data_IF_402403162826
#
_entry.id   IF_402403162826
#
_cell.length_a   1.000
_cell.length_b   1.000
_cell.length_c   1.000
_cell.angle_alpha   90.00
_cell.angle_beta   90.00
_cell.angle_gamma   90.00
#
_symmetry.space_group_name_H-M   'P 1'
#
loop_
_entity.id
_entity.type
_entity.pdbx_description
1 polymer ?
#
# COMPACT_ATOMS: atom_id res chain seq x y z
N UNK A 1 11.02 25.72 10.80
CA UNK A 1 9.79 25.57 10.48
C UNK A 1 9.51 24.06 10.59
N UNK A 2 8.28 23.78 11.90
CA UNK A 2 7.89 22.85 11.81
C UNK A 2 6.84 22.12 10.81
N UNK A 3 6.83 21.01 10.54
CA UNK A 3 5.76 20.42 9.09
C UNK A 3 5.28 19.14 10.19
N UNK A 4 4.53 19.57 11.16
CA UNK A 4 3.61 18.39 12.25
C UNK A 4 2.72 18.47 11.94
N UNK A 5 1.92 16.88 12.76
CA UNK A 5 0.43 16.65 12.60
C UNK A 5 0.31 15.30 13.21
N UNK A 6 -1.10 15.47 14.21
CA UNK A 6 -1.47 14.49 14.59
C UNK A 6 -2.26 13.36 13.52
N UNK A 7 -2.61 12.08 13.57
CA UNK A 7 -3.04 11.21 12.84
C UNK A 7 -3.76 10.32 14.24
N UNK A 8 -5.18 10.34 13.60
CA UNK A 8 -6.02 9.44 14.94
C UNK A 8 -6.79 8.64 13.98
N UNK A 9 -6.90 7.45 14.12
CA UNK A 9 -8.07 6.44 13.97
C UNK A 9 -9.29 6.99 14.77
N UNK A 10 -10.69 7.08 14.55
CA UNK A 10 -11.79 7.13 14.88
C UNK A 10 -11.99 6.39 15.92
N UNK A 11 -12.48 7.28 16.99
CA UNK A 11 -12.23 6.44 18.69
C UNK A 11 -11.41 5.77 19.15
N UNK A 12 -10.18 6.03 18.58
CA UNK A 12 -8.81 5.72 19.21
C UNK A 12 -8.56 6.54 20.26
N UNK A 13 -8.00 6.16 21.32
CA UNK A 13 -7.54 6.59 22.56
C UNK A 13 -5.79 7.10 22.26
N UNK A 14 -5.19 6.78 21.36
CA UNK A 14 -3.89 6.47 20.63
C UNK A 14 -3.61 7.55 19.23
N UNK A 15 -2.93 8.37 19.00
CA UNK A 15 -3.00 9.07 18.08
C UNK A 15 -1.28 8.90 17.28
N UNK A 16 -0.60 9.14 16.53
CA UNK A 16 0.39 9.39 15.62
C UNK A 16 0.86 10.23 15.13
N UNK A 17 1.74 11.12 16.12
CA UNK A 17 2.19 12.47 16.00
C UNK A 17 3.10 12.63 15.00
N UNK A 18 3.31 13.16 14.24
CA UNK A 18 4.43 13.25 12.78
C UNK A 18 5.17 14.97 13.32
N UNK A 19 6.60 15.05 13.50
CA UNK A 19 6.85 16.52 13.23
C UNK A 19 7.32 16.88 12.27
N UNK A 20 7.51 16.19 11.00
CA UNK A 20 8.17 16.44 9.56
C UNK A 20 6.72 15.78 8.64
N UNK A 21 6.73 16.15 7.14
CA UNK A 21 5.86 15.99 6.18
C UNK A 21 4.25 15.48 7.00
N UNK A 22 4.00 16.50 7.91
CA UNK A 22 2.65 16.56 8.18
C UNK A 22 1.53 16.91 7.14
N UNK A 23 2.14 17.91 6.08
CA UNK A 23 1.31 18.19 5.31
C UNK A 23 0.41 17.25 4.33
N UNK A 24 -0.61 17.40 3.88
CA UNK A 24 -1.36 16.49 4.03
C UNK A 24 -1.18 15.36 1.94
N UNK A 25 -0.24 16.39 0.76
CA UNK A 25 0.55 15.70 0.22
C UNK A 25 1.25 14.40 0.65
N UNK A 26 2.12 14.49 1.86
CA UNK A 26 3.02 13.11 2.25
C UNK A 26 1.86 12.11 3.09
N UNK A 27 0.78 12.94 3.96
CA UNK A 27 0.01 11.95 4.72
C UNK A 27 -1.14 11.10 3.42
N UNK A 28 -1.16 11.52 2.52
CA UNK A 28 -2.16 10.49 1.29
C UNK A 28 -0.74 9.78 1.25
N UNK A 29 0.41 10.14 0.64
CA UNK A 29 1.34 9.08 0.32
C UNK A 29 2.00 8.08 1.12
N UNK A 30 1.83 8.17 2.60
CA UNK A 30 1.94 7.00 3.44
C UNK A 30 0.74 6.14 3.51
N UNK A 31 -0.73 6.86 3.81
CA UNK A 31 -1.57 5.72 3.56
C UNK A 31 -1.93 5.20 2.07
N UNK A 32 -1.76 5.68 0.94
CA UNK A 32 -1.54 5.20 -0.22
C UNK A 32 -0.85 4.12 -0.28
N UNK A 33 0.69 4.55 -0.14
CA UNK A 33 1.34 3.34 0.60
C UNK A 33 1.37 2.16 1.55
N UNK A 34 0.70 2.34 2.52
CA UNK A 34 0.54 1.60 3.47
C UNK A 34 -0.85 0.84 3.00
N UNK A 35 -2.01 1.08 2.22
CA UNK A 35 -2.43 0.26 1.13
C UNK A 35 -2.45 -0.62 0.37
N UNK A 36 -1.16 -0.50 -0.33
CA UNK A 36 -0.48 -1.42 -1.56
C UNK A 36 0.50 -2.62 -0.62
N UNK A 37 1.04 -1.69 0.14
CA UNK A 37 1.71 -2.89 1.42
C UNK A 37 1.08 -3.77 2.11
N UNK A 38 -0.22 -3.58 1.93
CA UNK A 38 -1.56 -4.42 2.76
C UNK A 38 -1.00 -4.53 4.41
N UNK A 39 -0.83 -3.42 4.64
CA UNK A 39 -0.60 -3.07 6.66
C UNK A 39 -2.05 -3.65 6.73
N UNK A 40 -2.42 -3.60 7.99
CA UNK A 40 -3.64 -3.75 8.69
C UNK A 40 -4.16 -2.52 8.69
N UNK A 41 -6.01 -2.03 8.34
CA UNK A 41 -6.36 -0.83 8.12
C UNK A 41 -6.85 -0.56 8.95
N UNK A 42 -6.84 0.92 9.22
CA UNK A 42 -6.48 2.18 10.33
C UNK A 42 -8.37 1.96 10.67
N UNK A 43 -8.27 1.71 12.21
CA UNK A 43 -9.17 1.83 12.90
C UNK A 43 -8.42 1.65 14.43
N UNK A 44 -9.51 1.73 15.50
CA UNK A 44 -9.86 2.01 16.86
C UNK A 44 -8.77 1.04 17.72
N UNK A 45 -8.54 -0.08 17.19
CA UNK A 45 -7.80 -1.29 17.68
C UNK A 45 -6.61 -1.54 17.81
N UNK A 46 -6.05 0.13 16.88
CA UNK A 46 -4.61 0.67 17.12
C UNK A 46 -3.26 -0.58 16.37
N UNK A 47 -3.92 -1.78 16.34
CA UNK A 47 -3.24 -2.76 15.01
C UNK A 47 -2.41 -2.45 13.92
N UNK A 48 -2.77 -1.35 13.59
CA UNK A 48 -2.08 -0.29 12.36
C UNK A 48 -0.99 -0.07 12.96
N UNK A 49 -0.65 0.79 13.73
CA UNK A 49 0.13 1.27 14.38
C UNK A 49 1.81 0.59 13.97
N UNK A 50 1.87 -0.59 14.79
CA UNK A 50 3.04 -1.17 14.72
C UNK A 50 4.01 -0.81 13.11
N UNK A 51 3.39 -1.62 12.11
CA UNK A 51 3.45 -1.76 11.15
C UNK A 51 3.75 -0.06 10.45
N UNK A 52 2.80 0.34 10.50
CA UNK A 52 2.89 2.03 10.14
C UNK A 52 3.94 2.81 10.25
N UNK A 53 4.34 2.83 11.77
CA UNK A 53 5.69 3.47 12.70
C UNK A 53 6.63 2.62 11.79
N UNK A 54 6.68 1.00 11.54
CA UNK A 54 7.70 1.12 10.99
C UNK A 54 8.29 1.86 9.52
N UNK A 55 6.80 1.63 8.47
CA UNK A 55 7.30 2.51 7.20
C UNK A 55 7.87 3.84 7.49
N UNK A 56 7.38 4.29 8.72
CA UNK A 56 7.83 6.23 8.94
C UNK A 56 9.08 5.87 9.16
N UNK A 57 9.30 5.22 10.67
CA UNK A 57 10.65 5.20 11.30
C UNK A 57 11.73 4.40 9.76
N UNK A 58 11.55 3.50 8.91
CA UNK A 58 12.22 3.39 7.90
C UNK A 58 12.42 4.62 6.96
N UNK A 59 11.60 5.75 6.62
CA UNK A 59 11.89 6.51 5.57
C UNK A 59 12.30 7.93 6.25
N UNK A 60 12.11 8.25 7.98
CA UNK A 60 12.46 9.21 8.23
C UNK A 60 13.93 9.09 8.92
N UNK A 61 14.31 7.67 9.72
CA UNK A 61 15.40 7.55 10.14
C UNK A 61 14.98 7.02 11.54
N UNK A 62 16.34 6.26 11.89
CA UNK A 62 15.60 5.74 13.46
C UNK A 62 16.29 6.70 14.46
N UNK A 63 16.71 7.83 14.31
CA UNK A 63 17.17 8.73 15.30
C UNK A 63 16.73 9.43 16.33
N UNK A 64 15.65 8.92 16.63
CA UNK A 64 14.97 9.40 17.74
C UNK A 64 13.66 10.51 17.45
N UNK A 65 13.67 11.02 16.57
CA UNK A 65 12.92 12.36 15.67
C UNK A 65 12.16 11.91 14.85
N UNK A 66 10.77 12.66 14.80
CA UNK A 66 10.18 12.40 13.41
C UNK A 66 9.11 12.15 13.68
N UNK A 67 8.46 10.63 14.48
CA UNK A 67 7.34 9.79 15.05
C UNK A 67 7.19 9.64 16.27
N UNK A 68 6.51 10.21 17.18
CA UNK A 68 5.67 9.83 18.26
C UNK A 68 4.69 9.56 18.51
N UNK A 69 4.12 9.05 19.85
CA UNK A 69 2.76 8.38 20.24
C UNK A 69 2.35 9.09 21.00
N UNK A 70 0.96 9.92 21.17
CA UNK A 70 0.34 10.69 22.22
C UNK A 70 -0.99 9.84 22.48
N UNK A 71 -1.53 10.25 24.00
CA UNK A 71 -2.56 10.05 24.38
C UNK A 71 -3.98 11.22 23.93
N UNK A 72 -4.73 10.48 23.10
CA UNK A 72 -5.63 11.36 22.60
C UNK A 72 -7.53 11.49 23.38
N UNK A 73 -7.64 12.26 23.58
CA UNK A 73 -9.28 12.45 23.87
C UNK A 73 -9.73 13.84 23.24
N UNK A 74 -11.09 14.02 23.30
CA UNK A 74 -12.00 15.54 22.91
C UNK A 74 -11.43 16.58 23.21
N UNK A 75 -10.48 16.83 24.88
CA UNK A 75 -10.38 17.97 25.70
C UNK A 75 -8.75 18.05 24.98
N UNK A 76 -8.42 16.78 24.75
CA UNK A 76 -6.71 16.86 23.79
C UNK A 76 -7.12 17.86 22.54
N UNK A 77 -8.10 16.78 21.57
CA UNK A 77 -7.95 17.71 20.28
C UNK A 77 -8.81 18.91 20.05
N UNK A 78 -9.43 19.21 20.70
CA UNK A 78 -9.62 20.75 20.60
C UNK A 78 -8.82 22.20 21.06
N UNK A 79 -7.60 21.41 22.18
CA UNK A 79 -6.78 22.20 21.97
C UNK A 79 -5.06 21.96 21.47
N UNK A 80 -5.13 21.38 20.28
CA UNK A 80 -4.18 21.68 19.31
C UNK A 80 -4.02 22.09 18.55
N UNK A 81 -2.75 22.52 18.09
CA UNK A 81 -2.49 23.50 17.04
C UNK A 81 -1.23 23.34 15.86
N UNK A 82 -1.25 21.89 15.85
CA UNK A 82 -0.11 21.58 14.96
C UNK A 82 -0.39 22.18 13.07
N UNK A 83 0.86 21.90 12.88
CA UNK A 83 0.98 23.15 11.48
C UNK A 83 0.05 22.34 10.60
N UNK A 84 -0.27 21.37 10.35
CA UNK A 84 -1.01 20.37 9.07
C UNK A 84 -2.53 19.95 10.32
N UNK A 85 -2.67 20.36 11.54
CA UNK A 85 -3.73 19.78 12.08
C UNK A 85 -3.70 18.67 12.38
N UNK A 86 -4.71 18.11 12.53
CA UNK A 86 -5.36 16.70 13.02
C UNK A 86 -6.11 15.74 12.29
N UNK A 87 -5.53 14.56 11.30
CA UNK A 87 -5.98 13.66 10.34
C UNK A 87 -7.00 12.59 11.00
N UNK A 88 -8.22 12.75 11.05
CA UNK A 88 -9.09 12.02 11.44
C UNK A 88 -9.18 10.85 10.41
N UNK A 89 -8.85 9.16 10.60
CA UNK A 89 -8.24 8.46 9.75
C UNK A 89 -9.42 7.23 9.79
N UNK A 90 -10.13 7.17 8.73
CA UNK A 90 -10.26 5.36 8.73
C UNK A 90 -10.22 4.54 7.72
N UNK A 91 -9.46 3.21 7.63
CA UNK A 91 -9.04 2.28 6.79
C UNK A 91 -7.52 3.11 6.12
N UNK A 92 -8.24 3.31 4.66
CA UNK A 92 -6.46 3.98 4.73
C UNK A 92 -6.82 5.40 4.05
N UNK A 93 -7.93 6.22 4.52
CA UNK A 93 -8.93 7.81 3.92
C UNK A 93 -8.71 8.23 5.01
N UNK A 94 -8.46 10.01 4.62
CA UNK A 94 -8.41 11.16 5.80
C UNK A 94 -10.35 11.04 5.70
N UNK A 95 -10.86 11.44 6.77
CA UNK A 95 -12.40 11.19 6.76
C UNK A 95 -12.55 12.86 7.56
N UNK A 96 -11.64 13.29 8.22
CA UNK A 96 -12.24 14.54 8.77
C UNK A 96 -10.37 15.07 9.01
N UNK A 97 -10.73 16.38 9.23
CA UNK A 97 -9.53 17.46 9.72
C UNK A 97 -10.18 18.48 10.81
N UNK A 98 -9.32 18.23 11.72
CA UNK A 98 -9.14 19.20 13.15
C UNK A 98 -8.08 20.52 12.86
N UNK A 99 -8.52 21.46 12.73
CA UNK A 99 -7.87 22.60 12.80
C UNK A 99 -6.59 22.31 11.66
N UNK A 100 -6.98 22.35 10.19
CA UNK A 100 -6.71 22.56 9.23
C UNK A 100 -5.93 23.95 9.20
N UNK A 101 -4.75 24.38 8.27
CA UNK A 101 -3.84 25.28 7.95
C UNK A 101 -4.64 26.07 6.86
N UNK A 102 -4.69 27.36 6.80
CA UNK A 102 -5.40 28.07 5.70
C UNK A 102 -4.86 27.89 4.85
N UNK A 103 -3.79 26.94 3.77
CA UNK A 103 -3.32 27.06 2.72
C UNK A 103 -2.82 25.67 3.15
N UNK A 104 -3.06 24.38 2.11
CA UNK A 104 -2.83 23.37 2.13
C UNK A 104 -1.30 23.24 1.36
N UNK A 105 -0.49 22.58 1.96
CA UNK A 105 0.84 21.72 1.39
C UNK A 105 0.62 21.01 0.11
N UNK A 106 1.08 22.26 -0.99
CA UNK A 106 1.42 20.83 -2.23
C UNK A 106 2.78 21.10 -2.92
N UNK A 107 3.49 20.15 -2.51
CA UNK A 107 5.35 20.33 -2.92
C UNK A 107 5.68 18.92 -3.28
N UNK A 108 4.69 17.71 -2.84
CA UNK A 108 4.93 16.54 -3.47
C UNK A 108 4.28 15.69 -3.84
N UNK A 109 4.47 15.29 -5.03
CA UNK A 109 4.01 14.90 -6.35
C UNK A 109 3.79 13.36 -5.54
N UNK A 110 2.92 12.64 -5.60
CA UNK A 110 2.23 11.32 -4.87
C UNK A 110 2.96 10.28 -5.25
N UNK A 111 3.31 10.41 -6.70
CA UNK A 111 4.14 8.90 -7.16
C UNK A 111 5.99 8.95 -7.02
N UNK A 112 6.12 10.12 -6.87
CA UNK A 112 7.76 10.60 -6.61
C UNK A 112 7.39 10.05 -4.78
N UNK A 113 6.93 10.73 -4.07
CA UNK A 113 6.90 10.33 -2.91
C UNK A 113 6.35 8.97 -2.48
N UNK A 114 5.67 7.82 -3.34
CA UNK A 114 5.58 6.77 -3.16
C UNK A 114 6.82 6.09 -3.36
N UNK A 115 7.74 6.82 -4.58
CA UNK A 115 9.10 5.87 -4.75
C UNK A 115 10.08 6.19 -3.51
N UNK A 116 10.03 7.34 -2.90
CA UNK A 116 11.03 7.75 -1.94
C UNK A 116 10.93 6.81 -0.86
N UNK A 117 9.09 6.41 -0.45
CA UNK A 117 9.11 5.57 0.51
C UNK A 117 9.47 4.28 0.77
N UNK A 118 9.31 3.63 -0.97
CA UNK A 118 9.15 2.34 -0.86
C UNK A 118 11.35 2.21 -1.24
N UNK A 119 11.74 2.92 -2.06
CA UNK A 119 13.04 3.23 -1.66
C UNK A 119 13.55 2.98 -0.06
N UNK A 120 13.14 3.67 1.18
CA UNK A 120 13.51 3.62 2.63
C UNK A 120 13.05 2.56 3.06
N UNK A 121 12.38 1.40 2.50
CA UNK A 121 11.79 0.16 2.85
C UNK A 121 13.16 -1.09 2.79
N UNK A 122 13.18 -2.17 3.74
CA UNK A 122 14.02 -3.34 3.60
C UNK A 122 13.37 -4.04 1.93
N UNK A 123 14.57 -4.12 1.37
CA UNK A 123 14.09 -5.06 -0.07
C UNK A 123 13.06 -5.84 -0.21
N UNK A 124 12.95 -6.77 1.13
CA UNK A 124 12.13 -7.63 1.22
C UNK A 124 10.48 -6.86 1.30
N UNK A 125 10.48 -6.13 1.76
CA UNK A 125 9.27 -5.27 2.21
C UNK A 125 8.65 -4.29 0.86
N UNK A 126 9.32 -4.26 -0.10
CA UNK A 126 9.37 -3.19 -1.25
C UNK A 126 8.42 -3.32 -2.46
N UNK A 127 7.28 -2.45 -2.59
CA UNK A 127 6.46 -2.84 -3.71
C UNK A 127 7.29 -3.00 -5.34
N UNK A 128 8.41 -2.10 -4.94
CA UNK A 128 9.55 -1.92 -6.67
C UNK A 128 8.16 -1.71 -7.43
N UNK A 129 8.44 -2.28 -8.90
CA UNK A 129 7.19 -2.02 -10.15
C UNK A 129 5.90 -2.39 -10.21
N UNK A 130 5.57 -2.65 -8.76
CA UNK A 130 4.08 -2.51 -8.67
C UNK A 130 3.84 -1.03 -8.91
N UNK A 131 4.12 -0.11 -8.25
CA UNK A 131 4.28 1.36 -7.95
C UNK A 131 4.41 1.90 -10.04
N UNK A 132 4.68 1.51 -10.63
CA UNK A 132 4.57 1.68 -12.01
C UNK A 132 3.57 0.95 -12.86
N UNK A 133 2.62 0.28 -11.92
CA UNK A 133 2.01 -0.79 -12.62
C UNK A 133 0.34 -0.05 -13.09
N UNK A 134 -0.13 -0.25 -13.99
CA UNK A 134 -1.65 0.42 -14.40
C UNK A 134 -2.75 -0.33 -13.87
N UNK A 135 -3.38 0.73 -13.43
CA UNK A 135 -4.72 -0.01 -12.20
C UNK A 135 -5.33 -0.12 -13.59
N UNK A 136 -6.37 -1.36 -13.45
CA UNK A 136 -6.74 -2.30 -15.00
C UNK A 136 -8.06 -3.12 -14.23
N UNK A 137 -9.70 -3.12 -14.65
CA UNK A 137 -10.62 -3.56 -14.48
C UNK A 137 -10.08 -5.32 -14.66
N UNK A 138 -10.65 -6.24 -13.67
CA UNK A 138 -10.09 -7.48 -13.78
C UNK A 138 -11.00 -8.30 -15.07
N UNK A 139 -12.37 -7.38 -15.48
CA UNK A 139 -13.06 -7.75 -16.87
C UNK A 139 -12.28 -7.54 -18.58
N UNK A 140 -11.33 -6.46 -17.98
CA UNK A 140 -10.74 -5.99 -19.21
C UNK A 140 -9.12 -6.78 -19.62
N UNK A 141 -9.05 -7.66 -18.92
CA UNK A 141 -7.84 -8.53 -18.75
C UNK A 141 -7.73 -9.65 -19.84
N UNK A 142 -6.71 -9.77 -20.84
CA UNK A 142 -6.66 -11.07 -21.65
C UNK A 142 -5.79 -11.89 -21.50
N UNK A 143 -6.01 -12.87 -22.39
CA UNK A 143 -5.06 -14.35 -21.59
C UNK A 143 -3.45 -13.46 -22.21
N UNK A 144 -2.21 -13.74 -21.64
CA UNK A 144 -0.93 -13.01 -21.81
C UNK A 144 -0.57 -11.83 -21.12
N UNK A 145 -1.69 -11.21 -20.38
CA UNK A 145 -1.45 -10.19 -19.25
C UNK A 145 -0.42 -9.94 -18.41
N UNK A 146 0.37 -9.29 -17.94
CA UNK A 146 1.46 -9.74 -16.89
C UNK A 146 0.39 -8.42 -15.75
N UNK A 147 0.30 -9.68 -15.07
CA UNK A 147 -0.25 -8.88 -13.51
C UNK A 147 0.60 -8.68 -12.49
N UNK A 148 0.55 -7.62 -11.71
CA UNK A 148 1.51 -7.71 -10.37
C UNK A 148 0.14 -8.62 -8.86
N UNK A 149 0.76 -9.88 -8.62
CA UNK A 149 -0.14 -10.26 -7.21
C UNK A 149 0.71 -10.46 -5.91
N UNK A 150 0.18 -10.11 -4.92
CA UNK A 150 0.77 -10.38 -4.00
C UNK A 150 1.48 -11.35 -3.42
N UNK A 151 3.04 -11.44 -2.61
CA UNK A 151 3.62 -12.50 -2.68
C UNK A 151 2.56 -13.58 -1.67
N UNK A 152 2.39 -14.89 -2.29
CA UNK A 152 1.86 -15.87 -1.91
C UNK A 152 2.24 -16.12 -0.56
N UNK A 153 3.54 -16.32 0.14
CA UNK A 153 3.87 -17.30 0.99
C UNK A 153 5.38 -16.50 1.43
N UNK A 154 5.23 -15.89 2.91
CA UNK A 154 6.49 -15.61 3.91
C UNK A 154 7.63 -16.67 3.58
N UNK A 155 7.55 -17.70 3.03
CA UNK A 155 8.74 -18.50 3.00
C UNK A 155 9.45 -18.52 1.55
N UNK A 156 8.62 -17.64 0.56
CA UNK A 156 9.19 -17.42 -1.22
C UNK A 156 10.55 -16.31 -0.12
N UNK A 157 11.45 -16.65 -0.71
CA UNK A 157 12.99 -16.03 -0.10
C UNK A 157 13.38 -15.00 -1.36
N UNK A 158 12.52 -14.61 -2.12
CA UNK A 158 12.43 -13.47 -3.22
C UNK A 158 12.06 -12.41 -2.51
N UNK A 159 12.71 -11.17 -2.94
CA UNK A 159 12.81 -9.69 -2.86
C UNK A 159 11.53 -9.34 -2.94
N UNK A 160 10.79 -7.92 -2.76
CA UNK A 160 9.61 -7.26 -2.78
C UNK A 160 8.24 -8.07 -2.56
N UNK A 161 7.20 -7.44 -2.34
CA UNK A 161 5.99 -7.68 -2.02
C UNK A 161 4.91 -8.16 -2.88
N UNK A 162 4.96 -7.68 -3.88
CA UNK A 162 4.69 -8.08 -5.22
C UNK A 162 5.40 -8.92 -6.14
N UNK A 163 4.31 -9.96 -6.91
CA UNK A 163 4.96 -10.98 -7.75
C UNK A 163 4.25 -10.58 -9.45
N UNK A 164 5.06 -10.85 -10.37
CA UNK A 164 4.47 -10.66 -11.62
C UNK A 164 4.03 -11.95 -12.08
N UNK A 165 2.92 -12.16 -12.49
CA UNK A 165 2.08 -13.56 -12.94
C UNK A 165 1.66 -13.11 -14.40
N UNK A 166 1.55 -14.13 -15.12
CA UNK A 166 1.04 -14.29 -16.62
C UNK A 166 -0.79 -14.89 -16.31
N UNK A 167 -1.39 -13.98 -17.03
CA UNK A 167 -2.58 -14.32 -17.18
C UNK A 167 -3.02 -15.68 -18.28
N UNK A 168 -3.44 -16.57 -17.61
CA UNK A 168 -2.97 -18.02 -18.40
C UNK A 168 -4.56 -18.40 -18.92
N UNK A 169 -5.83 -18.13 -18.33
CA UNK A 169 -7.08 -18.35 -18.94
C UNK A 169 -8.02 -17.76 -17.73
N UNK A 170 -9.23 -18.31 -18.33
CA UNK A 170 -10.36 -17.46 -17.56
C UNK A 170 -10.85 -18.93 -17.33
N UNK A 171 -11.90 -18.92 -15.90
CA UNK A 171 -12.48 -20.13 -15.47
C UNK A 171 -13.66 -20.00 -16.00
N UNK A 172 -13.95 -20.48 -17.58
CA UNK A 172 -14.83 -20.54 -18.38
C UNK A 172 -15.78 -22.70 -18.08
N UNK A 173 -17.18 -22.38 -18.26
CA UNK A 173 -17.79 -23.54 -17.51
C UNK A 173 -17.20 -25.31 -18.44
N UNK A 174 -15.79 -25.47 -17.35
CA UNK A 174 -15.76 -27.20 -17.35
C UNK A 174 -16.27 -27.70 -16.18
N UNK A 175 -17.17 -29.05 -16.76
CA UNK A 175 -18.11 -29.82 -16.15
C UNK A 175 -17.39 -30.53 -14.67
N UNK A 176 -15.82 -30.69 -15.28
CA UNK A 176 -14.87 -31.56 -14.58
C UNK A 176 -14.16 -30.49 -13.67
N UNK A 177 -14.33 -29.31 -13.74
CA UNK A 177 -13.30 -28.17 -12.77
C UNK A 177 -13.70 -27.47 -11.54
N UNK A 178 -13.64 -27.80 -10.43
CA UNK A 178 -14.69 -27.05 -9.42
C UNK A 178 -14.95 -25.72 -9.54
N UNK A 179 -13.64 -25.06 -9.86
CA UNK A 179 -13.44 -23.50 -9.92
C UNK A 179 -14.39 -23.27 -10.79
N UNK A 180 -14.79 -23.47 -11.91
CA UNK A 180 -15.52 -23.20 -13.04
C UNK A 180 -16.81 -23.49 -13.06
N UNK A 181 -17.25 -23.90 -11.81
CA UNK A 181 -19.15 -23.98 -11.38
C UNK A 181 -19.11 -22.81 -10.14
N UNK A 182 -17.99 -22.52 -9.51
CA UNK A 182 -18.13 -21.74 -8.29
C UNK A 182 -17.89 -20.45 -8.51
N UNK A 183 -19.28 -19.99 -7.85
CA UNK A 183 -19.50 -18.33 -8.20
C UNK A 183 -18.93 -17.42 -7.76
N UNK A 184 -17.41 -17.64 -7.49
CA UNK A 184 -16.34 -17.24 -6.62
C UNK A 184 -15.35 -16.79 -8.07
N UNK A 185 -15.11 -18.03 -8.65
CA UNK A 185 -14.27 -18.44 -9.56
C UNK A 185 -14.63 -18.13 -11.01
N UNK A 186 -15.94 -18.29 -11.11
CA UNK A 186 -16.06 -18.67 -12.79
C UNK A 186 -16.42 -17.35 -13.28
N UNK A 187 -15.11 -17.12 -14.67
CA UNK A 187 -15.33 -16.40 -15.54
C UNK A 187 -13.89 -15.37 -14.61
N UNK A 188 -13.48 -15.74 -13.69
CA UNK A 188 -12.12 -14.47 -13.25
C UNK A 188 -11.37 -15.33 -13.80
N UNK A 189 -9.90 -14.58 -14.11
CA UNK A 189 -8.84 -15.00 -14.82
C UNK A 189 -8.05 -15.85 -13.67
N UNK A 190 -6.82 -17.00 -14.49
CA UNK A 190 -6.14 -17.50 -13.51
C UNK A 190 -4.87 -17.30 -13.86
N UNK A 191 -3.77 -17.41 -13.23
CA UNK A 191 -2.12 -17.40 -13.65
C UNK A 191 -1.32 -18.19 -13.43
N UNK A 192 -0.25 -18.06 -13.56
CA UNK A 192 1.03 -18.60 -13.53
C UNK A 192 1.80 -18.70 -12.13
N UNK A 193 0.55 -18.89 -11.21
CA UNK A 193 1.33 -18.79 -9.85
C UNK A 193 2.18 -20.25 -9.55
N UNK A 194 1.52 -21.47 -9.78
CA UNK A 194 2.76 -22.63 -9.05
C UNK A 194 2.76 -23.06 -10.53
N UNK A 195 4.27 -23.09 -11.09
CA UNK A 195 4.92 -24.02 -11.62
C UNK A 195 5.03 -25.62 -11.53
N UNK A 196 4.33 -26.58 -10.49
CA UNK A 196 3.95 -27.95 -9.96
C UNK A 196 2.59 -28.68 -10.19
N UNK A 197 1.87 -27.43 -10.84
CA UNK A 197 0.69 -27.81 -11.15
C UNK A 197 -0.05 -27.26 -12.29
N UNK A 198 -1.76 -27.45 -12.49
CA UNK A 198 -2.44 -26.84 -13.22
C UNK A 198 -3.40 -25.67 -12.39
N UNK A 199 -3.07 -24.80 -12.85
CA UNK A 199 -2.75 -23.14 -12.21
C UNK A 199 -4.40 -23.20 -12.43
N UNK A 200 -5.48 -23.74 -13.39
CA UNK A 200 -6.75 -23.83 -13.59
C UNK A 200 -7.47 -24.38 -12.17
N UNK A 201 -6.90 -25.50 -11.74
CA UNK A 201 -7.64 -26.22 -10.93
C UNK A 201 -7.58 -25.74 -9.23
N UNK A 202 -6.59 -24.68 -8.99
CA UNK A 202 -5.99 -24.08 -8.04
C UNK A 202 -6.63 -22.69 -7.61
N UNK A 203 -7.39 -22.71 -6.20
CA UNK A 203 -7.97 -21.62 -6.25
C UNK A 203 -7.34 -20.37 -5.52
N UNK A 204 -6.11 -20.87 -5.95
CA UNK A 204 -5.20 -19.66 -5.20
C UNK A 204 -4.20 -18.70 -6.46
N UNK A 205 -4.55 -19.06 -7.67
CA UNK A 205 -4.19 -19.11 -8.71
C UNK A 205 -5.05 -17.87 -9.36
N UNK A 206 -6.54 -17.77 -8.66
CA UNK A 206 -7.38 -17.11 -9.73
C UNK A 206 -7.49 -15.50 -8.93
N UNK A 207 -7.83 -14.58 -9.54
CA UNK A 207 -7.70 -13.17 -9.44
C UNK A 207 -9.29 -12.88 -9.11
N UNK A 208 -9.38 -12.69 -7.98
CA UNK A 208 -11.19 -12.43 -7.10
C UNK A 208 -10.97 -11.50 -7.02
N UNK A 209 -10.72 -10.10 -7.34
CA UNK A 209 -10.53 -8.71 -6.75
C UNK A 209 -11.55 -8.32 -8.21
N UNK A 210 -11.71 -6.93 -8.29
CA UNK A 210 -12.64 -6.14 -9.13
C UNK A 210 -11.05 -5.45 -10.26
N UNK A 211 -10.40 -5.07 -9.53
CA UNK A 211 -9.12 -4.29 -10.07
C UNK A 211 -7.96 -5.27 -9.62
N UNK A 212 -6.69 -5.05 -10.70
CA UNK A 212 -5.67 -5.17 -10.50
C UNK A 212 -4.55 -4.67 -11.67
N UNK A 213 -2.96 -4.38 -10.70
CA UNK A 213 -2.30 -3.23 -11.59
C UNK A 213 -1.53 -4.59 -12.39
N UNK A 214 -1.58 -4.03 -13.84
CA UNK A 214 -0.80 -4.90 -15.30
C UNK A 214 0.30 -4.14 -15.57
N UNK A 215 1.59 -4.42 -15.84
CA UNK A 215 2.81 -4.35 -16.03
C UNK A 215 2.38 -3.39 -17.47
N UNK A 216 3.13 -2.33 -17.41
CA UNK A 216 3.12 -1.24 -18.82
C UNK A 216 4.80 -1.11 -19.26
N UNK A 217 4.55 -2.12 -20.11
CA UNK A 217 5.73 -2.31 -21.26
C UNK A 217 6.15 -0.74 -22.14
N UNK A 218 7.26 -0.21 -21.82
CA UNK A 218 8.56 -0.60 -21.16
C UNK A 218 8.84 -0.55 -19.93
N UNK A 219 9.02 -1.03 -18.73
CA UNK A 219 8.80 -0.94 -17.23
C UNK A 219 9.79 0.11 -17.50
N UNK A 220 10.17 1.32 -16.93
CA UNK A 220 10.54 1.92 -16.32
C UNK A 220 11.89 1.64 -16.03
N UNK A 221 12.79 2.11 -16.16
CA UNK A 221 14.49 1.04 -15.56
C UNK A 221 14.38 2.20 -14.03
N UNK A 222 14.39 1.25 -13.43
CA UNK A 222 14.54 2.13 -12.02
C UNK A 222 16.28 2.45 -12.31
N UNK A 223 16.78 4.07 -12.08
CA UNK A 223 17.94 4.31 -12.48
C UNK A 223 19.07 3.68 -11.74
N UNK A 224 19.95 3.72 -12.64
CA UNK A 224 21.64 2.88 -11.67
C UNK A 224 21.85 3.39 -11.30
N UNK A 225 21.57 5.36 -10.88
CA UNK A 225 22.08 5.96 -9.73
C UNK A 225 22.01 5.85 -8.34
N UNK A 226 20.22 5.10 -8.21
CA UNK A 226 19.80 5.03 -6.94
C UNK A 226 20.35 3.64 -6.21
N UNK A 227 21.49 2.68 -7.02
CA UNK A 227 22.71 1.73 -6.28
C UNK A 227 23.64 2.53 -5.53
N UNK A 228 24.05 3.56 -6.36
CA UNK A 228 24.82 4.18 -5.69
C UNK A 228 25.20 5.04 -4.60
N UNK A 229 24.13 5.35 -3.79
CA UNK A 229 24.01 5.73 -2.82
C UNK A 229 23.74 5.15 -1.04
N UNK A 230 24.27 3.75 -1.55
CA UNK A 230 24.19 3.08 -0.13
C UNK A 230 25.35 2.67 -0.19
N UNK A 231 26.26 3.48 0.13
CA UNK A 231 27.67 2.77 0.74
C UNK A 231 28.42 3.79 1.77
#
# INVERSE_FOLDING_TARGET
>A
MSNNALLVANEADIGLYLHWNGGRDSIEAFLAYAAYAQLPPINENNDWLPPFITVLKNFFGNDGSGVYLEPVNQDYLDGIDYDNGVYMLDDYEITERINPPAVEQDSHDLHDMLIKIDKAQPPVDQLGSFLHGLETSVADLGVGDRVFLPRFSTFDKKLGRYRIHTVLGFAENDPFNPMTSSERFKGKPYVDMFDNQDNAFNPNSYITTDTVRIVVDPVPETNPDDEKAGR
#
